data_IF_437679091261
#
_entry.id   IF_437679091261
#
_cell.length_a   1.000
_cell.length_b   1.000
_cell.length_c   1.000
_cell.angle_alpha   90.00
_cell.angle_beta   90.00
_cell.angle_gamma   90.00
#
_symmetry.space_group_name_H-M   'P 1'
#
loop_
_entity.id
_entity.type
_entity.pdbx_description
1 polymer ?
#
# COMPACT_ATOMS: atom_id res chain seq x y z
N UNK A 1 -16.81 -56.04 -3.40
CA UNK A 1 -17.36 -55.14 -2.86
C UNK A 1 -16.19 -54.82 -1.21
N UNK A 2 -15.38 -53.56 -1.84
CA UNK A 2 -14.88 -53.22 -0.70
C UNK A 2 -14.71 -51.69 -0.87
N UNK A 3 -15.52 -50.57 -1.12
CA UNK A 3 -15.64 -49.19 -1.31
C UNK A 3 -14.59 -48.43 -0.49
N UNK A 4 -13.40 -47.70 -0.93
CA UNK A 4 -12.48 -46.99 -0.57
C UNK A 4 -12.85 -45.74 -0.24
N UNK A 5 -13.78 -44.97 0.52
CA UNK A 5 -13.93 -43.53 0.67
C UNK A 5 -12.93 -43.09 0.85
N UNK A 6 -12.05 -42.18 0.00
CA UNK A 6 -11.09 -41.69 0.56
C UNK A 6 -12.19 -40.11 1.24
N UNK A 7 -12.00 -40.41 2.43
CA UNK A 7 -12.04 -38.78 2.81
C UNK A 7 -11.25 -37.73 2.71
N UNK A 8 -11.51 -36.38 2.07
CA UNK A 8 -11.06 -34.96 1.43
C UNK A 8 -10.39 -34.87 3.51
N UNK A 9 -9.15 -34.50 2.96
CA UNK A 9 -8.34 -34.28 4.31
C UNK A 9 -8.06 -32.60 4.37
N UNK A 10 -8.69 -32.68 5.31
CA UNK A 10 -9.02 -31.22 6.13
C UNK A 10 -7.54 -30.36 6.51
N UNK A 11 -7.73 -29.49 5.41
CA UNK A 11 -6.50 -28.36 5.26
C UNK A 11 -6.81 -27.58 6.18
N UNK A 12 -5.21 -27.54 7.17
CA UNK A 12 -5.14 -27.55 8.58
C UNK A 12 -5.76 -25.66 8.76
N UNK A 13 -5.77 -25.27 9.63
CA UNK A 13 -5.81 -23.38 9.26
C UNK A 13 -4.29 -22.54 8.93
N UNK A 14 -3.29 -23.19 9.34
CA UNK A 14 -1.81 -22.63 8.61
C UNK A 14 -1.70 -22.90 7.11
N UNK A 15 -2.51 -23.50 6.89
CA UNK A 15 -2.87 -24.13 5.21
C UNK A 15 -3.34 -23.38 4.36
N UNK A 16 -4.37 -23.21 4.91
CA UNK A 16 -5.60 -21.92 4.45
C UNK A 16 -5.01 -20.04 4.45
N UNK A 17 -4.13 -20.06 5.76
CA UNK A 17 -4.01 -18.80 5.74
C UNK A 17 -2.64 -18.50 4.72
N UNK A 18 -1.94 -19.51 4.16
CA UNK A 18 -0.92 -19.31 3.28
C UNK A 18 -1.34 -19.08 1.81
N UNK A 19 -2.52 -19.34 1.88
CA UNK A 19 -3.35 -19.11 0.19
C UNK A 19 -4.19 -17.85 -0.09
N UNK A 20 -3.95 -17.07 1.22
CA UNK A 20 -4.88 -15.85 1.57
C UNK A 20 -3.71 -14.80 0.17
N UNK A 21 -4.59 -13.71 -0.75
CA UNK A 21 -3.99 -13.05 -0.96
C UNK A 21 -3.10 -12.02 -0.38
N UNK A 22 -2.01 -11.27 -0.50
CA UNK A 22 -1.05 -10.52 0.49
C UNK A 22 -1.73 -9.39 -0.22
N UNK A 23 -1.38 -8.30 0.77
CA UNK A 23 -1.42 -7.21 0.43
C UNK A 23 -0.31 -6.37 1.13
N UNK A 24 0.55 -5.39 0.36
CA UNK A 24 1.95 -5.51 1.26
C UNK A 24 1.75 -3.63 1.81
N UNK A 25 2.58 -3.41 2.89
CA UNK A 25 2.27 -2.56 3.45
C UNK A 25 3.51 -1.37 3.51
N UNK A 26 3.36 -0.02 3.20
CA UNK A 26 4.60 0.99 2.98
C UNK A 26 4.31 1.74 4.13
N UNK A 27 5.15 2.01 5.23
CA UNK A 27 5.07 2.84 6.21
C UNK A 27 4.79 4.19 6.13
N UNK A 28 5.09 5.14 6.86
CA UNK A 28 5.02 6.78 6.52
C UNK A 28 6.47 6.75 6.90
N UNK A 29 6.68 8.67 7.04
CA UNK A 29 7.94 9.09 7.07
C UNK A 29 8.33 9.17 8.83
N UNK A 30 9.42 8.58 8.93
CA UNK A 30 10.17 8.56 10.45
C UNK A 30 9.56 7.49 11.25
N UNK A 31 9.11 6.52 10.51
CA UNK A 31 8.16 5.26 11.38
C UNK A 31 9.12 3.60 10.22
N UNK A 32 8.43 2.44 10.80
CA UNK A 32 8.91 1.77 10.70
C UNK A 32 7.87 0.59 9.96
N UNK A 33 8.03 -0.45 9.59
CA UNK A 33 7.07 -1.40 9.50
C UNK A 33 6.16 -2.06 10.78
N UNK A 34 7.04 -2.38 11.88
CA UNK A 34 6.57 -2.39 13.12
C UNK A 34 5.54 -1.41 13.29
N UNK A 35 5.84 -0.40 13.41
CA UNK A 35 5.08 0.84 13.99
C UNK A 35 3.76 0.63 12.74
N UNK A 36 3.78 0.86 11.65
CA UNK A 36 2.73 0.50 10.74
C UNK A 36 1.62 -0.52 11.06
N UNK A 37 2.20 -1.60 11.45
CA UNK A 37 1.24 -2.60 11.99
C UNK A 37 0.40 -2.67 13.11
N UNK A 38 1.27 -2.17 13.83
CA UNK A 38 1.04 -1.50 15.48
C UNK A 38 -0.75 -0.40 15.47
N UNK A 39 -0.08 0.20 14.47
CA UNK A 39 -1.42 1.83 13.85
C UNK A 39 -2.38 1.04 13.31
N UNK A 40 -1.97 -0.20 12.18
CA UNK A 40 -2.86 -0.41 11.30
C UNK A 40 -3.49 -1.71 12.19
N UNK A 41 -3.57 -2.49 13.17
CA UNK A 41 -3.80 -3.52 13.87
C UNK A 41 -5.08 -3.44 14.00
N UNK A 42 -5.84 -2.11 14.14
CA UNK A 42 -7.98 -2.93 13.76
C UNK A 42 -8.45 -3.26 12.65
N UNK A 43 -7.79 -2.24 11.61
CA UNK A 43 -7.47 -2.87 10.61
C UNK A 43 -7.57 -3.61 9.39
N UNK A 44 -6.24 -4.41 10.33
CA UNK A 44 -5.60 -5.73 10.10
C UNK A 44 -6.33 -6.56 10.55
N UNK A 45 -7.03 -6.71 11.71
CA UNK A 45 -7.54 -7.06 12.35
C UNK A 45 -9.04 -8.14 11.62
N UNK A 46 -9.73 -6.42 11.02
CA UNK A 46 -11.13 -6.73 10.18
C UNK A 46 -11.01 -7.34 8.95
N UNK A 47 -9.65 -7.57 8.43
CA UNK A 47 -9.48 -8.02 7.15
C UNK A 47 -8.44 -9.45 7.03
N UNK A 48 -8.09 -9.98 8.28
CA UNK A 48 -7.34 -11.34 7.94
C UNK A 48 -7.69 -12.21 7.69
N UNK A 49 -9.09 -12.22 7.30
CA UNK A 49 -9.54 -13.40 6.78
C UNK A 49 -9.73 -13.98 5.62
N UNK A 50 -9.76 -12.33 4.81
CA UNK A 50 -9.40 -12.13 3.46
C UNK A 50 -8.42 -11.83 2.78
N UNK A 51 -7.05 -11.07 3.49
CA UNK A 51 -5.63 -11.18 3.13
C UNK A 51 -4.79 -11.30 4.46
N UNK A 52 -3.58 -11.77 3.95
CA UNK A 52 -2.27 -11.48 4.42
C UNK A 52 -2.01 -9.68 4.23
N UNK A 53 -1.04 -9.85 5.67
CA UNK A 53 -0.40 -8.25 5.38
C UNK A 53 0.77 -8.77 5.65
N UNK A 54 1.64 -7.64 4.74
CA UNK A 54 2.99 -8.31 4.57
C UNK A 54 3.79 -6.92 5.22
N UNK A 55 4.59 -6.47 6.28
CA UNK A 55 4.67 -4.93 6.58
C UNK A 55 6.41 -5.17 5.99
N UNK A 56 6.64 -4.03 5.36
CA UNK A 56 8.19 -4.11 4.90
C UNK A 56 9.06 -2.71 5.48
N UNK A 57 10.10 -2.84 5.93
CA UNK A 57 10.53 -1.68 6.10
C UNK A 57 11.94 -1.03 4.78
N UNK A 58 11.87 0.44 4.34
CA UNK A 58 12.32 0.99 4.26
C UNK A 58 13.87 0.95 3.92
N UNK A 59 14.80 1.05 3.23
CA UNK A 59 16.36 0.31 3.42
C UNK A 59 17.06 1.69 3.59
N UNK A 60 16.40 2.95 4.16
CA UNK A 60 16.79 4.50 4.47
C UNK A 60 16.28 4.58 5.84
N UNK A 61 17.78 4.84 7.17
CA UNK A 61 17.53 5.37 7.90
C UNK A 61 16.44 7.13 7.80
N UNK A 62 15.53 6.96 9.13
CA UNK A 62 15.42 8.33 9.11
C UNK A 62 15.97 9.02 10.24
N UNK A 63 16.64 10.17 10.26
CA UNK A 63 16.97 10.94 11.48
C UNK A 63 15.71 10.66 12.55
N UNK A 64 15.14 11.73 12.52
CA UNK A 64 13.90 11.89 12.96
C UNK A 64 12.63 11.20 13.15
N UNK A 65 12.33 11.07 13.91
CA UNK A 65 10.50 10.09 14.15
C UNK A 65 9.66 11.50 13.21
N UNK A 66 8.69 10.10 12.77
CA UNK A 66 7.56 11.29 12.33
C UNK A 66 6.89 11.98 13.18
N UNK A 67 5.50 12.51 12.59
CA UNK A 67 4.69 13.41 13.61
C UNK A 67 4.08 12.37 13.88
N UNK A 68 3.47 12.58 15.12
CA UNK A 68 2.78 11.42 16.33
C UNK A 68 3.28 10.35 16.68
N UNK A 69 4.66 10.17 16.21
CA UNK A 69 5.35 8.90 16.35
C UNK A 69 5.89 8.86 18.09
N UNK A 70 6.54 9.64 18.30
CA UNK A 70 6.58 10.08 19.59
C UNK A 70 5.12 10.43 20.36
N UNK A 71 5.02 10.17 22.09
CA UNK A 71 6.12 9.69 22.61
C UNK A 71 6.20 7.88 22.30
N UNK A 72 4.97 7.24 22.05
CA UNK A 72 4.14 6.14 21.55
C UNK A 72 5.24 4.64 21.32
N UNK A 73 5.99 5.50 19.99
CA UNK A 73 7.10 4.62 19.29
C UNK A 73 8.51 4.93 19.52
N UNK A 74 8.75 5.60 20.64
CA UNK A 74 10.11 6.29 20.91
C UNK A 74 10.91 5.07 20.76
N UNK A 75 10.80 3.88 21.26
CA UNK A 75 11.50 2.51 21.41
C UNK A 75 11.53 2.01 20.30
N UNK A 76 10.78 1.93 19.33
CA UNK A 76 10.56 1.56 18.24
C UNK A 76 11.25 1.95 16.91
N UNK A 77 12.77 1.74 17.13
CA UNK A 77 13.61 2.12 16.68
C UNK A 77 14.56 1.30 15.48
N UNK A 78 14.82 1.62 14.51
CA UNK A 78 15.26 2.47 13.62
C UNK A 78 14.38 3.01 13.07
N UNK A 79 14.15 4.29 12.79
CA UNK A 79 12.76 5.09 11.83
C UNK A 79 13.69 5.22 10.47
N UNK A 80 12.52 5.15 9.62
CA UNK A 80 12.80 4.72 7.97
C UNK A 80 12.27 6.29 6.96
N UNK A 81 12.59 6.28 5.99
CA UNK A 81 12.79 6.59 5.21
C UNK A 81 12.11 6.02 3.84
N UNK A 82 11.41 6.07 2.68
CA UNK A 82 11.13 6.23 1.48
C UNK A 82 12.24 6.04 0.61
N UNK A 83 12.44 7.88 0.45
CA UNK A 83 12.94 8.54 -0.39
C UNK A 83 13.67 9.97 0.28
N UNK A 84 14.40 10.66 -0.44
CA UNK A 84 14.16 12.14 0.07
C UNK A 84 12.53 13.20 -0.25
N UNK A 85 12.59 13.51 0.52
CA UNK A 85 11.67 14.97 0.36
C UNK A 85 12.47 15.92 -0.53
N UNK A 86 11.03 16.85 -1.06
CA UNK A 86 11.71 17.87 -2.45
C UNK A 86 12.56 19.31 -1.43
N UNK A 87 11.92 19.38 -0.15
CA UNK A 87 12.90 20.03 0.44
C UNK A 87 14.40 19.77 0.89
N UNK A 88 14.40 18.51 1.17
CA UNK A 88 16.03 17.63 1.42
C UNK A 88 16.46 17.74 0.02
N UNK A 89 15.73 17.67 -1.09
CA UNK A 89 16.46 17.82 -2.62
C UNK A 89 17.36 19.41 -3.04
N UNK A 90 16.69 20.37 -1.93
CA UNK A 90 16.89 21.64 -2.51
C UNK A 90 18.16 21.99 -1.76
N UNK A 91 18.52 21.16 -0.52
CA UNK A 91 19.89 21.36 0.66
C UNK A 91 21.03 20.80 0.00
N UNK A 92 21.14 20.01 -1.57
CA UNK A 92 22.33 19.23 -1.69
C UNK A 92 22.29 18.21 -1.99
N UNK A 93 20.76 17.17 -2.02
CA UNK A 93 20.85 16.12 -2.26
C UNK A 93 21.24 15.75 -4.10
N UNK A 94 21.83 15.24 -4.74
CA UNK A 94 22.64 15.03 -5.83
C UNK A 94 20.55 14.12 -6.53
N UNK A 95 20.83 14.40 -8.12
CA UNK A 95 19.38 13.81 -8.64
C UNK A 95 19.83 12.42 -8.66
N UNK A 96 20.88 12.34 -9.26
CA UNK A 96 21.98 10.83 -8.98
C UNK A 96 21.30 10.13 -7.87
N UNK A 97 21.63 10.84 -6.63
CA UNK A 97 21.60 9.84 -5.27
C UNK A 97 19.79 9.73 -4.90
N UNK A 98 18.94 10.15 -5.65
CA UNK A 98 17.62 10.00 -5.30
C UNK A 98 17.41 9.41 -6.43
N UNK A 99 18.27 8.55 -7.70
CA UNK A 99 17.79 7.68 -8.59
C UNK A 99 18.31 6.33 -8.32
N UNK A 100 19.57 6.52 -7.54
CA UNK A 100 20.17 5.19 -6.39
C UNK A 100 18.92 4.82 -5.32
N UNK A 101 18.42 5.74 -4.66
CA UNK A 101 17.30 5.43 -3.73
C UNK A 101 15.99 4.40 -4.46
N UNK A 102 15.57 5.46 -5.11
CA UNK A 102 14.21 4.82 -6.09
C UNK A 102 14.75 2.94 -6.82
N UNK A 103 15.76 2.91 -7.43
CA UNK A 103 16.04 1.35 -7.88
C UNK A 103 15.92 0.85 -6.70
N UNK A 104 16.40 1.05 -5.79
CA UNK A 104 17.14 0.43 -4.38
C UNK A 104 15.40 -0.05 -3.69
N UNK A 105 14.86 0.89 -3.54
CA UNK A 105 13.20 0.93 -3.11
C UNK A 105 12.54 -0.38 -3.94
N UNK A 106 12.88 -0.28 -5.48
CA UNK A 106 11.71 -0.95 -6.49
C UNK A 106 12.59 -2.24 -5.97
N UNK A 107 13.98 -2.43 -6.14
CA UNK A 107 14.52 -3.75 -6.52
C UNK A 107 14.32 -4.52 -5.11
N UNK A 108 13.73 -3.98 -4.10
CA UNK A 108 13.38 -4.96 -2.76
C UNK A 108 11.94 -5.08 -2.61
N UNK A 109 11.05 -4.17 -3.73
CA UNK A 109 9.79 -4.43 -3.52
C UNK A 109 9.15 -5.18 -4.59
N UNK A 110 9.92 -5.38 -5.60
CA UNK A 110 9.93 -6.74 -6.35
C UNK A 110 10.36 -8.10 -5.89
N UNK A 111 11.48 -8.29 -5.34
CA UNK A 111 11.70 -9.50 -4.52
C UNK A 111 10.57 -9.76 -3.41
N UNK A 112 9.63 -9.10 -3.07
CA UNK A 112 8.38 -9.28 -2.36
C UNK A 112 7.43 -9.48 -2.89
N UNK A 113 7.45 -9.21 -4.49
CA UNK A 113 6.36 -9.52 -5.36
C UNK A 113 6.52 -10.71 -5.41
N UNK A 114 7.95 -11.25 -6.19
CA UNK A 114 8.28 -12.83 -6.29
C UNK A 114 7.92 -13.42 -5.09
N UNK A 115 8.77 -13.25 -4.35
CA UNK A 115 8.78 -14.83 -2.98
C UNK A 115 7.43 -14.99 -2.41
N UNK A 116 6.69 -13.81 -2.91
CA UNK A 116 5.03 -13.67 -2.82
C UNK A 116 4.35 -14.83 -3.59
N UNK A 117 4.87 -14.20 -4.68
CA UNK A 117 4.18 -14.88 -5.66
C UNK A 117 4.36 -16.73 -6.37
N UNK A 118 5.95 -17.39 -5.24
CA UNK A 118 6.53 -18.16 -5.59
C UNK A 118 5.86 -19.27 -4.28
N UNK A 119 5.61 -18.62 -3.25
CA UNK A 119 5.18 -19.11 -1.94
C UNK A 119 3.62 -19.22 -1.79
N UNK A 120 3.18 -18.44 -2.25
CA UNK A 120 1.84 -18.27 -1.66
C UNK A 120 0.48 -18.37 -2.75
N UNK A 121 1.03 -18.53 -3.70
CA UNK A 121 -0.28 -18.45 -5.03
C UNK A 121 -0.86 -17.45 -5.63
N UNK A 122 -1.61 -16.79 -4.99
CA UNK A 122 -2.15 -15.17 -5.52
C UNK A 122 -1.09 -14.13 -5.30
N UNK A 123 -0.21 -14.64 -4.45
CA UNK A 123 1.10 -13.33 -4.08
C UNK A 123 0.41 -12.33 -3.90
N UNK A 124 1.44 -11.18 -4.07
CA UNK A 124 0.39 -9.71 -3.86
C UNK A 124 -0.13 -9.08 -4.79
N UNK A 125 -1.14 -8.75 -4.12
CA UNK A 125 -2.83 -8.26 -5.36
C UNK A 125 -2.74 -6.99 -5.12
N UNK A 126 -1.94 -5.95 -3.82
CA UNK A 126 -3.05 -4.47 -3.12
C UNK A 126 -1.90 -4.70 -2.21
N UNK A 127 -1.97 -3.30 -2.11
CA UNK A 127 -0.97 -2.84 -1.36
C UNK A 127 -1.86 -1.39 -0.51
N UNK A 128 -1.35 -1.35 0.66
CA UNK A 128 -1.90 -0.38 2.12
C UNK A 128 -0.66 0.34 2.01
N UNK A 129 -0.86 1.79 2.48
CA UNK A 129 0.35 2.87 2.70
C UNK A 129 0.06 3.83 3.36
N UNK A 130 0.45 4.54 4.37
CA UNK A 130 0.34 5.66 4.95
C UNK A 130 1.26 6.58 4.82
N UNK A 131 0.85 7.82 4.67
CA UNK A 131 1.69 9.28 4.45
C UNK A 131 2.33 9.46 3.71
N UNK A 132 3.46 9.84 3.64
CA UNK A 132 4.95 9.28 2.71
C UNK A 132 4.92 8.06 2.13
N UNK A 133 4.56 7.16 2.53
CA UNK A 133 4.13 5.77 2.08
C UNK A 133 3.21 5.63 0.67
N UNK A 134 2.39 6.47 0.68
CA UNK A 134 1.16 6.42 -0.11
C UNK A 134 1.88 6.66 -1.77
N UNK A 135 2.94 7.75 -1.42
CA UNK A 135 3.60 8.44 -2.68
C UNK A 135 4.77 7.02 -3.77
N UNK A 136 5.01 6.52 -3.00
CA UNK A 136 5.43 4.89 -3.40
C UNK A 136 4.27 4.03 -3.59
N UNK A 137 3.32 4.00 -3.27
CA UNK A 137 2.36 3.05 -3.50
C UNK A 137 1.64 3.07 -4.81
N UNK A 138 1.73 4.48 -4.73
CA UNK A 138 0.97 5.24 -6.52
C UNK A 138 1.98 4.91 -7.36
N UNK A 139 2.96 4.94 -7.52
CA UNK A 139 4.18 4.85 -7.96
C UNK A 139 4.19 3.83 -8.61
N UNK A 140 4.22 2.66 -7.70
CA UNK A 140 4.37 1.01 -7.68
C UNK A 140 2.77 0.35 -8.80
N UNK A 141 1.75 1.47 -8.24
CA UNK A 141 0.59 1.28 -9.29
C UNK A 141 0.83 1.76 -10.99
N UNK A 142 1.67 2.48 -10.72
CA UNK A 142 2.11 3.42 -12.24
C UNK A 142 3.19 2.38 -13.06
N UNK A 143 3.68 1.77 -12.55
CA UNK A 143 5.19 0.61 -12.89
C UNK A 143 4.51 -0.46 -13.62
N UNK A 144 5.09 -0.24 -14.90
CA UNK A 144 4.70 -0.91 -16.19
C UNK A 144 4.54 -2.97 -15.42
N UNK A 145 5.47 -2.93 -15.14
CA UNK A 145 5.46 -4.57 -14.62
C UNK A 145 5.18 -4.80 -13.17
N UNK A 146 4.75 -4.01 -12.02
CA UNK A 146 4.45 -4.52 -10.81
C UNK A 146 3.00 -3.75 -10.53
N UNK A 147 2.58 -2.91 -11.11
CA UNK A 147 1.25 -2.48 -11.41
C UNK A 147 0.01 -3.22 -11.76
N UNK A 148 0.18 -4.30 -12.97
CA UNK A 148 -0.54 -5.08 -13.20
C UNK A 148 -0.69 -6.34 -12.29
N UNK A 149 0.10 -6.29 -11.10
CA UNK A 149 -0.12 -7.18 -10.18
C UNK A 149 -0.77 -6.32 -8.64
N UNK A 150 -0.89 -4.99 -8.64
CA UNK A 150 -1.94 -4.44 -7.16
C UNK A 150 -3.22 -4.40 -8.38
N UNK A 151 -4.42 -5.17 -7.34
CA UNK A 151 -5.93 -4.55 -7.98
C UNK A 151 -6.50 -3.70 -6.47
N UNK A 152 -5.93 -3.80 -5.74
CA UNK A 152 -6.83 -2.89 -4.63
C UNK A 152 -5.69 -2.19 -4.16
N UNK A 153 -6.27 -0.70 -3.60
CA UNK A 153 -4.91 0.36 -3.18
C UNK A 153 -5.59 0.51 -1.96
N UNK A 154 -5.04 0.86 -0.63
CA UNK A 154 -6.09 1.42 0.83
C UNK A 154 -4.39 2.29 0.91
N UNK A 155 -5.04 3.93 0.84
CA UNK A 155 -4.01 4.74 0.68
C UNK A 155 -4.64 5.60 1.80
N UNK A 156 -3.92 5.74 2.84
CA UNK A 156 -4.43 6.21 4.07
C UNK A 156 -3.79 7.51 4.15
N UNK A 157 -4.27 9.15 4.59
CA UNK A 157 -3.74 10.22 4.58
C UNK A 157 -2.62 10.57 3.49
N UNK A 158 -2.98 10.22 1.94
CA UNK A 158 -2.32 10.07 0.92
C UNK A 158 -1.37 12.19 0.76
N UNK A 159 -0.28 11.95 0.47
CA UNK A 159 0.77 12.98 -0.20
C UNK A 159 1.22 12.88 -1.06
N UNK A 160 0.96 14.34 -1.37
CA UNK A 160 1.65 15.04 -3.37
C UNK A 160 3.25 15.06 -2.82
N UNK A 161 3.56 14.95 -4.06
CA UNK A 161 3.70 14.34 -5.21
C UNK A 161 3.33 12.70 -4.97
N UNK A 162 3.37 11.99 -6.22
CA UNK A 162 4.05 10.65 -5.86
C UNK A 162 5.33 10.21 -6.59
N UNK A 163 5.78 9.34 -6.02
CA UNK A 163 7.21 9.42 -6.38
C UNK A 163 7.45 7.82 -7.39
N UNK A 164 7.60 8.08 -8.62
CA UNK A 164 8.28 6.96 -9.48
C UNK A 164 9.49 6.29 -9.00
N UNK A 165 9.09 4.65 -9.00
CA UNK A 165 10.06 3.91 -8.42
C UNK A 165 10.77 2.76 -9.40
N UNK A 166 10.47 3.57 -10.83
CA UNK A 166 11.23 3.04 -12.70
C UNK A 166 11.97 4.27 -12.76
N UNK A 167 12.33 3.44 -13.79
CA UNK A 167 13.59 4.25 -14.67
C UNK A 167 12.57 4.95 -16.05
N UNK A 168 12.07 5.79 -15.48
CA UNK A 168 11.16 6.48 -16.24
C UNK A 168 11.98 8.01 -16.35
N UNK A 169 12.33 7.56 -17.85
CA UNK A 169 13.53 9.21 -18.37
C UNK A 169 12.61 10.39 -19.15
N UNK A 170 11.49 10.21 -18.57
CA UNK A 170 10.87 11.66 -18.84
C UNK A 170 10.82 12.31 -17.59
N UNK A 171 11.37 13.51 -18.23
CA UNK A 171 11.25 14.71 -17.18
C UNK A 171 10.31 15.51 -15.89
N UNK A 172 10.72 15.57 -14.78
CA UNK A 172 9.30 16.23 -13.94
C UNK A 172 8.35 17.51 -14.53
N UNK A 173 9.08 17.49 -15.46
CA UNK A 173 7.77 18.73 -16.04
C UNK A 173 6.87 18.27 -16.90
N UNK A 174 6.68 17.05 -17.30
CA UNK A 174 5.66 15.56 -17.95
C UNK A 174 4.42 15.06 -17.26
N UNK A 175 4.03 16.14 -15.79
CA UNK A 175 2.97 15.18 -15.28
C UNK A 175 1.26 15.23 -15.77
N UNK A 176 1.72 14.87 -17.26
CA UNK A 176 0.67 15.09 -17.87
C UNK A 176 -0.07 13.25 -18.08
N UNK A 177 0.64 12.54 -17.25
CA UNK A 177 0.46 11.10 -17.67
C UNK A 177 -1.15 10.83 -16.42
N UNK A 178 -2.23 11.10 -17.29
CA UNK A 178 -3.40 10.52 -16.45
C UNK A 178 -2.93 8.99 -17.00
N UNK A 179 -2.69 8.40 -16.27
CA UNK A 179 -2.65 6.54 -16.42
C UNK A 179 -4.13 6.22 -15.28
N UNK A 180 -5.33 6.24 -16.51
CA UNK A 180 -6.13 6.19 -15.21
C UNK A 180 -6.20 4.94 -14.66
N UNK A 181 -5.57 4.50 -13.38
CA UNK A 181 -5.10 2.81 -13.10
C UNK A 181 -6.31 2.16 -13.21
N UNK A 182 -6.22 1.02 -13.82
CA UNK A 182 -7.29 0.11 -13.34
C UNK A 182 -7.29 -1.11 -11.78
N UNK A 183 -7.31 0.26 -11.07
CA UNK A 183 -6.45 -0.07 -9.24
C UNK A 183 -7.92 0.15 -8.82
N UNK A 184 -8.59 -0.05 -7.66
CA UNK A 184 -9.48 -0.09 -7.11
C UNK A 184 -8.76 0.46 -5.53
N UNK A 185 -8.81 1.83 -5.87
CA UNK A 185 -9.11 2.47 -4.54
C UNK A 185 -9.39 2.87 -3.52
N UNK A 186 -9.03 2.47 -2.11
CA UNK A 186 -10.03 2.67 -0.77
C UNK A 186 -9.23 3.93 -0.08
N UNK A 187 -9.45 5.08 -0.67
CA UNK A 187 -8.52 6.43 0.04
C UNK A 187 -9.40 6.83 1.13
N UNK A 188 -8.39 6.92 2.36
CA UNK A 188 -8.84 7.26 3.91
C UNK A 188 -8.20 8.94 4.20
N UNK A 189 -9.02 9.59 4.88
CA UNK A 189 -8.33 10.62 5.40
C UNK A 189 -8.92 11.49 6.71
N UNK A 190 -8.08 11.98 7.98
CA UNK A 190 -9.06 12.18 8.79
C UNK A 190 -9.51 14.09 8.46
N UNK A 191 -10.58 14.21 8.88
CA UNK A 191 -11.71 15.74 8.50
C UNK A 191 -10.45 16.74 8.92
N UNK A 192 -9.21 16.57 9.60
CA UNK A 192 -8.75 17.84 10.30
C UNK A 192 -6.94 17.08 9.44
N UNK A 193 -6.99 16.66 8.43
CA UNK A 193 -5.47 16.46 7.95
C UNK A 193 -4.98 17.63 7.26
N UNK A 194 -4.08 18.09 7.81
CA UNK A 194 -3.47 19.38 7.02
C UNK A 194 -2.94 18.90 5.74
N UNK A 195 -2.86 17.72 5.01
CA UNK A 195 -2.16 17.07 3.89
C UNK A 195 -2.99 17.01 2.97
N UNK A 196 -4.52 16.92 3.18
CA UNK A 196 -5.66 16.52 2.96
C UNK A 196 -5.56 16.70 1.78
N UNK A 197 -5.78 18.47 1.01
CA UNK A 197 -5.84 18.62 0.13
C UNK A 197 -4.65 18.62 -0.92
N UNK A 198 -3.50 17.85 -0.64
CA UNK A 198 -2.25 17.26 -1.31
C UNK A 198 -2.77 15.57 -1.66
N UNK A 199 -3.43 15.03 -0.84
CA UNK A 199 -3.58 13.71 -1.02
C UNK A 199 -4.65 13.36 -2.28
N UNK A 200 -5.65 14.62 -2.14
CA UNK A 200 -6.96 14.41 -2.96
C UNK A 200 -6.22 14.78 -4.23
N UNK A 201 -5.34 15.92 -4.20
CA UNK A 201 -4.88 16.25 -5.89
C UNK A 201 -3.69 14.86 -6.29
N UNK A 202 -3.46 14.30 -5.57
CA UNK A 202 -2.54 12.82 -5.99
C UNK A 202 -3.34 11.82 -6.29
N UNK A 203 -4.49 11.56 -5.36
CA UNK A 203 -5.81 10.56 -6.24
C UNK A 203 -6.22 11.14 -7.27
N UNK A 204 -6.75 12.18 -7.73
CA UNK A 204 -7.10 13.07 -8.96
C UNK A 204 -6.71 13.01 -10.36
N UNK A 205 -5.16 12.93 -9.91
CA UNK A 205 -3.88 12.75 -10.92
C UNK A 205 -3.81 11.64 -11.61
N UNK A 206 -3.98 10.52 -10.92
CA UNK A 206 -3.27 9.04 -11.38
C UNK A 206 -4.57 8.07 -10.95
N UNK A 207 -5.40 8.15 -9.99
CA UNK A 207 -6.63 7.31 -9.80
C UNK A 207 -7.55 7.00 -10.73
N UNK A 208 -8.79 6.45 -11.13
CA UNK A 208 -9.85 6.47 -11.65
C UNK A 208 -11.25 6.74 -10.95
N UNK A 209 -11.86 7.88 -11.02
CA UNK A 209 -13.02 8.53 -10.12
C UNK A 209 -14.28 7.04 -10.08
N UNK A 210 -14.21 6.39 -11.15
CA UNK A 210 -15.43 5.17 -10.93
C UNK A 210 -14.92 4.17 -10.08
N UNK A 211 -13.48 3.99 -10.13
CA UNK A 211 -12.87 3.00 -8.86
C UNK A 211 -12.36 3.11 -7.57
N UNK A 212 -12.37 4.36 -7.47
CA UNK A 212 -11.79 5.04 -5.80
C UNK A 212 -13.42 5.58 -5.10
N UNK A 213 -12.64 4.71 -3.69
CA UNK A 213 -13.96 5.24 -2.90
C UNK A 213 -12.82 6.21 -1.73
N UNK A 214 -13.77 7.27 -1.65
CA UNK A 214 -12.87 8.10 -0.48
C UNK A 214 -13.85 7.81 1.07
N UNK A 215 -13.39 7.76 2.18
CA UNK A 215 -13.34 7.82 3.34
C UNK A 215 -12.99 8.66 4.55
N UNK A 216 -13.84 9.14 5.12
CA UNK A 216 -13.45 10.59 6.16
C UNK A 216 -13.83 9.72 7.38
N UNK A 217 -12.52 10.09 8.25
CA UNK A 217 -12.80 9.95 9.64
C UNK A 217 -12.99 11.07 10.66
N UNK A 218 -13.27 11.26 11.83
CA UNK A 218 -12.68 12.41 12.62
C UNK A 218 -11.59 12.39 13.36
N UNK A 219 -10.28 13.16 12.99
CA UNK A 219 -9.10 12.96 13.10
C UNK A 219 -8.35 13.94 12.68
N UNK A 220 -6.99 13.86 12.58
CA UNK A 220 -5.83 14.43 11.65
C UNK A 220 -4.92 13.55 11.41
N UNK A 221 -3.96 13.84 10.69
CA UNK A 221 -2.99 13.15 9.74
C UNK A 221 -2.45 11.29 10.59
N UNK A 222 -3.40 10.71 10.78
CA UNK A 222 -3.28 9.03 11.39
C UNK A 222 -3.81 7.85 10.57
N UNK A 223 -3.71 6.78 11.00
CA UNK A 223 -4.44 5.91 10.92
C UNK A 223 -5.87 5.56 11.76
N UNK A 224 -6.98 5.28 10.93
CA UNK A 224 -8.02 5.27 12.10
C UNK A 224 -8.01 4.19 12.65
N UNK A 225 -8.77 4.51 13.88
CA UNK A 225 -8.77 3.72 15.04
C UNK A 225 -9.72 3.22 16.10
N UNK A 226 -10.67 4.10 15.65
CA UNK A 226 -12.57 4.25 16.24
C UNK A 226 -12.85 2.92 15.43
N UNK A 227 -13.80 1.84 15.72
CA UNK A 227 -14.48 0.47 15.82
C UNK A 227 -15.16 0.95 14.37
N UNK A 228 -15.95 2.02 14.25
CA UNK A 228 -16.89 2.29 13.35
C UNK A 228 -15.84 2.75 12.04
N UNK A 229 -15.07 3.69 12.14
CA UNK A 229 -14.48 3.76 11.02
C UNK A 229 -13.42 2.65 10.26
N UNK A 230 -13.50 1.90 10.80
CA UNK A 230 -12.28 0.75 10.92
C UNK A 230 -13.12 -0.19 10.32
N UNK A 231 -14.72 -0.28 10.83
CA UNK A 231 -15.58 -1.23 10.05
C UNK A 231 -16.38 -0.77 8.89
N UNK A 232 -15.54 0.65 8.90
CA UNK A 232 -16.68 1.43 6.95
C UNK A 232 -15.11 0.98 6.34
N UNK A 233 -13.87 1.17 6.66
CA UNK A 233 -12.87 1.06 5.70
C UNK A 233 -12.76 -0.35 5.35
N UNK A 234 -12.87 -1.37 6.12
CA UNK A 234 -12.46 -2.90 5.71
C UNK A 234 -13.97 -3.05 5.22
N UNK A 235 -15.29 -3.13 5.19
CA UNK A 235 -16.07 -3.14 4.09
C UNK A 235 -16.12 -2.54 2.68
N UNK A 236 -15.55 -1.49 2.55
CA UNK A 236 -14.70 -0.68 1.19
C UNK A 236 -14.02 -2.10 0.57
N UNK A 237 -12.68 -1.91 1.57
CA UNK A 237 -11.65 -2.77 1.23
C UNK A 237 -12.15 -3.91 0.69
N UNK A 238 -13.26 -4.71 1.44
CA UNK A 238 -13.90 -6.28 0.84
C UNK A 238 -14.65 -6.13 -0.23
N UNK A 239 -15.40 -5.06 -0.14
CA UNK A 239 -16.26 -4.91 -1.58
C UNK A 239 -15.62 -4.94 -2.77
N UNK A 240 -14.54 -4.25 -2.78
CA UNK A 240 -13.41 -3.82 -3.56
C UNK A 240 -12.89 -4.81 -4.32
N UNK A 241 -12.25 -5.89 -2.96
CA UNK A 241 -11.82 -7.40 -3.83
C UNK A 241 -12.69 -8.06 -4.37
N UNK A 242 -14.03 -7.84 -3.57
CA UNK A 242 -15.00 -8.89 -4.30
C UNK A 242 -15.32 -8.91 -5.64
N UNK A 243 -15.35 -7.36 -6.24
CA UNK A 243 -15.45 -6.82 -7.26
C UNK A 243 -14.79 -7.31 -8.35
N UNK A 244 -13.18 -7.38 -8.01
CA UNK A 244 -11.82 -7.95 -8.46
C UNK A 244 -12.20 -8.84 -8.88
N UNK A 245 -12.69 -9.79 -7.85
CA UNK A 245 -12.51 -11.40 -8.00
C UNK A 245 -13.55 -11.61 -9.01
N UNK A 246 -14.88 -10.78 -8.60
CA UNK A 246 -16.01 -11.36 -9.71
C UNK A 246 -15.71 -10.97 -11.41
N UNK A 247 -14.59 -9.27 -11.50
CA UNK A 247 -14.29 -9.40 -12.89
C UNK A 247 -13.24 -10.41 -13.88
N UNK A 248 -12.72 -10.83 -12.58
CA UNK A 248 -11.43 -12.11 -12.96
C UNK A 248 -12.28 -13.67 -13.57
N UNK A 249 -13.48 -13.40 -13.15
CA UNK A 249 -14.25 -14.98 -13.49
C UNK A 249 -15.20 -14.52 -14.60
N UNK A 250 -15.13 -13.69 -15.45
CA UNK A 250 -15.88 -13.29 -16.66
C UNK A 250 -15.06 -13.92 -18.08
N UNK A 251 -15.64 -14.53 -19.00
CA UNK A 251 -14.58 -15.31 -19.57
C UNK A 251 -14.34 -13.66 -20.63
N UNK A 252 -13.21 -13.84 -20.92
CA UNK A 252 -12.68 -13.03 -22.07
C UNK A 252 -13.38 -13.37 -23.30
N UNK A 253 -14.16 -12.56 -23.86
CA UNK A 253 -15.26 -13.02 -24.76
C UNK A 253 -14.02 -12.29 -25.61
N UNK A 254 -12.83 -13.24 -26.58
CA UNK A 254 -11.97 -12.59 -27.91
C UNK A 254 -13.41 -12.71 -29.05
#
# INVERSE_FOLDING_TARGET
MSDSTKFPSLCTPAAISNRLPAILCLHGQGTNGNIFSHQSRALVKSLRDRFRFIFIDSPFASWQPGPGVIPTYVDVKPYRRWHYDRAQIDTGVSAEAVDVERVRVRTLISHHFEAESEENGKGIVGIMAFSHGTRVATGLCLDDELGPHIKIAILISPVFPCVSVGVSTESPRDEKVRRNLDVRLIQVHGTSDPWAPGGNRLVRTHFSASLTRTITFTGGHQVPSAAKDVATVAREVISAWELVEVSGREPKHL
#
